data_IF_631479207395
#
_entry.id   IF_631479207395
#
_cell.length_a   1.000
_cell.length_b   1.000
_cell.length_c   1.000
_cell.angle_alpha   90.00
_cell.angle_beta   90.00
_cell.angle_gamma   90.00
#
_symmetry.space_group_name_H-M   'P 1'
#
loop_
_entity.id
_entity.type
_entity.pdbx_description
1 polymer ?
#
# COMPACT_ATOMS: atom_id res chain seq x y z
N UNK A 1 12.32 -9.31 -5.49
CA UNK A 1 12.43 -7.56 -5.36
C UNK A 1 13.16 -7.31 -4.36
N UNK A 2 14.08 -6.60 -4.11
CA UNK A 2 14.41 -5.99 -2.36
C UNK A 2 13.41 -4.86 -1.68
N UNK A 3 13.00 -4.93 -0.73
CA UNK A 3 12.19 -3.72 0.36
C UNK A 3 12.73 -2.71 -0.40
N UNK A 4 11.87 -1.92 -0.65
CA UNK A 4 12.33 -0.27 -1.11
C UNK A 4 11.77 0.41 -0.33
N UNK A 5 12.93 1.18 0.76
CA UNK A 5 12.20 2.64 1.74
C UNK A 5 10.83 3.05 0.95
N UNK A 6 10.30 3.47 1.50
CA UNK A 6 9.19 4.62 1.43
C UNK A 6 8.92 5.67 1.79
N UNK A 7 9.74 5.40 3.43
CA UNK A 7 9.42 6.58 4.78
C UNK A 7 10.60 5.99 5.79
N UNK A 8 11.29 6.58 6.06
CA UNK A 8 11.81 6.60 7.60
C UNK A 8 12.31 7.76 8.34
N UNK A 9 10.93 7.91 9.22
CA UNK A 9 10.72 9.08 10.32
C UNK A 9 11.21 8.33 11.60
N UNK A 10 11.83 9.50 12.33
CA UNK A 10 11.73 8.87 14.05
C UNK A 10 11.03 8.21 14.29
N UNK A 11 11.31 7.17 14.81
CA UNK A 11 9.97 6.50 15.28
C UNK A 11 8.95 5.70 14.35
N UNK A 12 9.16 5.39 12.85
CA UNK A 12 8.52 4.68 12.10
C UNK A 12 8.97 4.89 10.77
N UNK A 13 9.02 3.18 10.37
CA UNK A 13 9.95 2.99 9.19
C UNK A 13 8.66 2.28 7.83
N UNK A 14 8.16 2.57 7.18
CA UNK A 14 7.67 2.00 5.92
C UNK A 14 8.73 1.77 4.42
N UNK A 15 8.08 0.64 4.37
CA UNK A 15 9.07 -0.18 3.16
C UNK A 15 7.53 -0.85 1.78
N UNK A 16 7.77 -0.82 0.84
CA UNK A 16 7.55 -1.49 -0.17
C UNK A 16 7.86 -3.20 -0.06
N UNK A 17 7.44 -3.87 0.48
CA UNK A 17 8.18 -5.01 0.84
C UNK A 17 7.88 -5.86 -0.72
N UNK A 18 7.36 -6.22 -1.22
CA UNK A 18 6.78 -6.93 -2.64
C UNK A 18 5.66 -5.97 -3.23
N UNK A 19 5.96 -6.51 -4.61
CA UNK A 19 5.08 -6.26 -5.90
C UNK A 19 4.51 -7.45 -6.60
N UNK A 20 3.51 -8.45 -6.79
CA UNK A 20 2.97 -9.27 -7.08
C UNK A 20 1.98 -9.07 -8.47
N UNK A 21 3.05 -9.29 -9.85
CA UNK A 21 1.75 -9.04 -10.84
C UNK A 21 0.96 -10.06 -10.92
N UNK A 22 -0.76 -9.92 -11.17
CA UNK A 22 -1.89 -10.81 -11.54
C UNK A 22 -2.17 -10.47 -13.02
N UNK A 23 -2.62 -11.13 -13.90
CA UNK A 23 -3.24 -11.03 -15.36
C UNK A 23 -4.05 -9.32 -14.92
N UNK A 24 -4.76 -9.48 -13.96
CA UNK A 24 -5.97 -8.13 -13.56
C UNK A 24 -5.47 -7.22 -12.35
N UNK A 25 -3.80 -7.16 -12.27
CA UNK A 25 -3.78 -6.09 -11.88
C UNK A 25 -2.22 -6.11 -10.77
N UNK A 26 -1.95 -5.33 -9.67
CA UNK A 26 -1.09 -5.34 -8.98
C UNK A 26 -1.16 -5.70 -7.46
N UNK A 27 -0.69 -6.95 -6.96
CA UNK A 27 -0.91 -6.81 -5.19
C UNK A 27 0.11 -5.96 -4.73
N UNK A 28 0.27 -4.60 -4.18
CA UNK A 28 1.77 -4.36 -3.16
C UNK A 28 1.04 -4.91 -1.95
N UNK A 29 2.35 -5.34 -1.07
CA UNK A 29 2.72 -5.39 0.06
C UNK A 29 3.59 -4.24 0.70
N UNK A 30 2.89 -3.99 1.60
CA UNK A 30 3.85 -2.86 2.36
C UNK A 30 4.48 -3.39 3.64
N UNK A 31 5.59 -3.11 4.18
CA UNK A 31 5.61 -3.52 5.56
C UNK A 31 6.20 -2.02 6.42
N UNK A 32 5.63 -2.39 7.42
CA UNK A 32 5.46 -1.11 8.29
C UNK A 32 5.84 -1.44 10.03
N UNK A 33 6.93 -0.55 10.41
CA UNK A 33 7.16 -0.49 12.15
C UNK A 33 7.24 0.74 12.77
N UNK A 34 5.87 0.67 13.92
CA UNK A 34 6.45 2.45 14.43
C UNK A 34 6.95 1.85 15.78
N UNK A 35 7.69 2.53 16.26
CA UNK A 35 8.22 2.58 17.50
C UNK A 35 7.73 3.28 18.41
N UNK A 36 7.55 3.73 20.13
CA UNK A 36 7.16 4.67 20.50
C UNK A 36 5.89 5.03 20.77
N UNK A 37 5.72 6.54 20.83
CA UNK A 37 4.13 6.85 21.48
C UNK A 37 3.60 6.67 20.20
N UNK A 38 4.21 6.44 19.07
CA UNK A 38 3.17 6.69 17.22
C UNK A 38 3.09 5.41 17.92
N UNK A 39 3.55 4.41 17.87
CA UNK A 39 3.33 3.11 17.79
C UNK A 39 1.78 2.66 18.98
N UNK A 40 1.76 3.98 19.96
CA UNK A 40 0.55 3.42 20.90
C UNK A 40 -0.88 3.75 19.76
N UNK A 41 -0.24 5.05 19.24
CA UNK A 41 -1.38 5.76 18.03
C UNK A 41 -1.93 4.80 17.22
N UNK A 42 -0.96 4.16 16.47
CA UNK A 42 -1.62 3.29 15.74
C UNK A 42 -1.88 1.64 16.15
N UNK A 43 -2.34 1.95 17.33
CA UNK A 43 -2.93 1.09 17.94
C UNK A 43 -4.48 1.63 17.96
N UNK A 44 -4.46 2.28 18.19
CA UNK A 44 -5.91 3.03 18.53
C UNK A 44 -6.88 4.02 17.52
N UNK A 45 -7.79 3.56 17.39
CA UNK A 45 -8.98 3.89 16.73
C UNK A 45 -9.22 5.47 16.48
N UNK A 46 -9.26 6.11 15.60
CA UNK A 46 -8.74 7.61 15.19
C UNK A 46 -10.41 8.08 14.82
N UNK A 47 -11.02 7.23 14.06
CA UNK A 47 -12.26 7.76 14.03
C UNK A 47 -14.09 7.60 14.70
N UNK A 48 -14.78 8.41 15.10
CA UNK A 48 -16.20 8.32 14.98
C UNK A 48 -16.98 7.41 14.26
N UNK A 49 -17.32 5.95 14.77
CA UNK A 49 -18.28 4.96 13.96
C UNK A 49 -19.14 5.85 13.26
N UNK A 50 -19.27 5.96 11.59
CA UNK A 50 -21.07 6.18 11.34
C UNK A 50 -21.45 5.03 11.56
N UNK A 51 -21.20 4.11 11.70
CA UNK A 51 -21.82 2.31 12.10
C UNK A 51 -21.18 1.97 13.07
N UNK A 52 -21.58 1.21 14.07
CA UNK A 52 -21.28 0.59 14.96
C UNK A 52 -20.82 -1.23 14.61
N UNK A 53 -21.13 -1.30 12.91
CA UNK A 53 -21.11 -2.64 12.21
C UNK A 53 -20.28 -2.61 11.40
N UNK A 54 -19.47 -1.18 10.81
CA UNK A 54 -19.10 -1.38 9.95
C UNK A 54 -17.47 -1.34 10.44
N UNK A 55 -17.02 -2.09 10.46
CA UNK A 55 -15.39 -2.54 11.69
C UNK A 55 -14.55 -2.18 10.77
N UNK A 56 -14.38 -1.29 9.23
CA UNK A 56 -13.45 -0.66 8.47
C UNK A 56 -13.69 0.88 8.71
N UNK A 57 -14.95 1.39 8.82
CA UNK A 57 -14.96 3.08 10.16
C UNK A 57 -14.18 3.13 11.52
N UNK A 58 -13.61 1.97 12.20
CA UNK A 58 -12.94 1.54 13.41
C UNK A 58 -11.52 2.22 12.88
N UNK A 59 -11.10 2.19 11.84
CA UNK A 59 -9.97 2.35 11.63
C UNK A 59 -9.14 3.62 10.84
N UNK A 60 -7.95 4.64 11.74
CA UNK A 60 -7.08 5.32 10.57
C UNK A 60 -6.32 3.88 10.07
N UNK A 61 -5.83 3.84 8.78
CA UNK A 61 -5.13 2.83 8.04
C UNK A 61 -4.19 4.01 7.65
N UNK A 62 -2.84 2.90 7.26
CA UNK A 62 -2.04 4.01 6.00
C UNK A 62 -2.96 3.96 4.62
N UNK A 63 -3.29 5.45 4.64
CA UNK A 63 -2.89 5.80 2.98
C UNK A 63 -2.20 5.72 1.75
N UNK A 64 -2.59 4.91 0.86
CA UNK A 64 -2.01 4.95 -0.23
C UNK A 64 -2.62 5.02 -1.20
N UNK A 65 -1.62 5.98 -1.89
CA UNK A 65 -2.21 6.25 -3.29
C UNK A 65 -1.06 5.95 -4.86
N UNK A 66 -1.31 5.59 -5.58
CA UNK A 66 -0.82 5.28 -6.29
C UNK A 66 -1.57 5.67 -7.85
N UNK A 67 0.48 6.08 -8.57
CA UNK A 67 -0.02 6.70 -9.94
C UNK A 67 0.90 5.44 -10.91
N UNK A 68 -0.38 5.05 -12.40
CA UNK A 68 0.24 4.59 -13.01
C UNK A 68 -0.14 4.92 -14.06
N UNK A 69 0.56 5.31 -15.19
CA UNK A 69 0.07 5.85 -16.78
C UNK A 69 -0.86 6.98 -16.62
N UNK A 70 -2.10 6.70 -16.53
CA UNK A 70 -3.31 8.19 -16.63
C UNK A 70 -4.41 7.26 -15.19
N UNK A 71 -4.07 6.34 -14.52
CA UNK A 71 -4.40 6.06 -12.98
C UNK A 71 -4.11 7.13 -11.75
N UNK A 72 -4.42 8.18 -11.25
CA UNK A 72 -4.19 8.41 -9.95
C UNK A 72 -5.31 8.39 -8.79
N UNK A 73 -5.17 7.81 -7.82
CA UNK A 73 -6.04 7.36 -7.01
C UNK A 73 -5.27 6.71 -5.86
N UNK A 74 -6.40 6.48 -5.25
CA UNK A 74 -6.36 5.53 -3.70
C UNK A 74 -5.92 3.81 -4.03
N UNK A 75 -4.85 3.29 -3.76
CA UNK A 75 -5.09 1.72 -3.90
C UNK A 75 -5.89 1.26 -2.88
N UNK A 76 -6.72 -0.18 -3.40
CA UNK A 76 -7.35 -0.39 -2.81
C UNK A 76 -7.19 -1.27 -1.45
N UNK A 77 -7.24 -1.11 -0.55
CA UNK A 77 -6.74 -1.89 0.79
C UNK A 77 -7.21 -3.15 1.00
N UNK A 78 -6.73 -4.20 1.24
CA UNK A 78 -7.10 -5.42 1.42
C UNK A 78 -7.18 -5.99 2.92
N UNK A 79 -8.38 -5.24 3.31
CA UNK A 79 -8.52 -5.86 4.99
C UNK A 79 -8.39 -6.92 5.47
N UNK A 80 -7.63 -7.44 6.46
CA UNK A 80 -8.03 -8.78 7.30
C UNK A 80 -9.10 -8.25 8.45
N UNK A 81 -9.67 -8.76 8.67
CA UNK A 81 -10.67 -8.61 9.38
C UNK A 81 -10.25 -8.78 10.72
N UNK A 82 -9.29 -8.88 11.25
CA UNK A 82 -8.94 -9.05 12.72
C UNK A 82 -7.66 -8.01 12.91
N UNK A 83 -8.32 -7.17 13.97
CA UNK A 83 -7.46 -6.19 14.43
C UNK A 83 -6.21 -6.97 15.45
N UNK A 84 -4.91 -5.80 15.09
CA UNK A 84 -3.69 -6.25 15.76
C UNK A 84 -3.60 -6.51 17.38
N UNK A 85 -2.97 -7.34 17.86
CA UNK A 85 -3.18 -7.83 19.76
C UNK A 85 -2.81 -6.76 19.90
N UNK A 86 -3.36 -6.59 21.20
CA UNK A 86 -3.17 -5.57 22.12
C UNK A 86 -1.40 -5.46 22.64
N UNK A 87 -0.31 -6.41 22.16
CA UNK A 87 0.56 -6.46 22.79
C UNK A 87 1.35 -4.85 22.90
N UNK A 88 1.52 -5.02 23.61
CA UNK A 88 2.83 -3.61 24.25
C UNK A 88 3.77 -4.11 23.37
N UNK A 89 4.67 -2.76 22.84
CA UNK A 89 6.28 -3.38 22.09
C UNK A 89 6.13 -2.23 20.70
N UNK A 90 6.69 -2.41 19.58
CA UNK A 90 7.25 -1.88 18.09
C UNK A 90 5.42 -2.71 17.78
N UNK A 91 4.97 -1.54 17.17
CA UNK A 91 3.33 -1.63 16.36
C UNK A 91 3.96 -2.24 15.07
N UNK A 92 3.94 -3.68 14.35
CA UNK A 92 4.15 -3.83 13.07
C UNK A 92 3.19 -4.36 12.14
N UNK A 93 2.79 -4.01 11.40
CA UNK A 93 1.64 -4.80 10.49
C UNK A 93 2.16 -4.51 8.62
N UNK A 94 1.57 -5.43 8.20
CA UNK A 94 2.03 -5.38 6.46
C UNK A 94 0.55 -6.11 5.85
N UNK A 95 0.26 -4.32 5.55
CA UNK A 95 -0.91 -3.78 4.68
C UNK A 95 -0.59 -4.45 3.43
N UNK A 96 -1.82 -4.84 2.66
CA UNK A 96 -1.55 -5.61 1.12
C UNK A 96 -2.89 -4.19 0.77
N UNK A 97 -2.58 -3.84 -0.53
CA UNK A 97 -3.14 -3.18 -1.26
C UNK A 97 -3.23 -3.41 -3.07
N UNK A 98 -4.36 -3.36 -3.63
CA UNK A 98 -4.79 -4.07 -4.82
C UNK A 98 -4.63 -3.00 -6.21
N UNK A 99 -3.94 -2.73 -7.16
CA UNK A 99 -4.15 -2.10 -8.13
C UNK A 99 -5.33 -3.17 -9.40
N UNK A 100 -6.04 -2.50 -9.76
CA UNK A 100 -6.56 -2.78 -11.04
C UNK A 100 -6.51 -3.21 -12.19
N UNK A 101 -4.77 -2.60 -12.27
CA UNK A 101 -4.15 -2.58 -13.65
C UNK A 101 -2.53 -2.88 -13.39
N UNK A 102 -2.11 -3.26 -14.63
CA UNK A 102 -0.95 -3.43 -15.14
C UNK A 102 0.05 -2.00 -15.78
N UNK A 103 0.74 -0.81 -14.81
CA UNK A 103 1.23 0.10 -15.96
C UNK A 103 1.57 -0.13 -17.31
N UNK A 104 1.18 0.52 -18.88
CA UNK A 104 1.87 0.19 -19.80
C UNK A 104 2.95 0.63 -19.96
N UNK A 105 3.60 1.61 -19.04
CA UNK A 105 5.43 2.17 -18.99
C UNK A 105 6.23 1.41 -18.51
N UNK A 106 5.58 0.47 -17.31
CA UNK A 106 6.27 -0.67 -16.60
C UNK A 106 6.37 0.38 -15.29
N UNK A 107 6.04 1.56 -15.39
CA UNK A 107 6.47 2.22 -13.76
C UNK A 107 5.08 2.68 -13.24
N UNK A 108 5.54 2.65 -11.50
CA UNK A 108 4.53 2.70 -10.93
C UNK A 108 4.87 3.82 -9.69
N UNK A 109 4.14 4.76 -9.54
CA UNK A 109 4.70 5.82 -8.32
C UNK A 109 3.63 5.48 -7.12
N UNK A 110 3.99 5.11 -5.65
CA UNK A 110 3.31 4.87 -4.65
C UNK A 110 3.78 5.88 -3.51
N UNK A 111 2.69 6.35 -3.07
CA UNK A 111 2.73 7.57 -2.14
C UNK A 111 1.95 7.08 -0.85
N UNK A 112 2.90 7.12 0.00
CA UNK A 112 2.19 6.71 1.35
C UNK A 112 2.16 8.14 2.69
N UNK A 113 1.16 7.66 3.24
CA UNK A 113 0.74 8.84 4.50
C UNK A 113 -0.30 8.21 5.52
N UNK A 114 0.32 8.52 6.78
CA UNK A 114 -1.15 8.82 7.79
C UNK A 114 -0.71 9.68 8.78
N UNK A 115 -1.86 10.59 8.61
CA UNK A 115 -1.36 12.07 9.02
C UNK A 115 -1.98 11.48 10.71
N UNK A 116 -2.74 10.44 11.13
CA UNK A 116 -3.31 10.11 12.35
C UNK A 116 -2.49 10.00 13.71
N UNK A 117 -0.78 9.18 13.19
CA UNK A 117 0.28 8.87 13.54
C UNK A 117 1.33 10.16 13.55
N UNK A 118 1.53 11.12 12.46
CA UNK A 118 2.23 11.77 12.10
C UNK A 118 3.17 11.55 11.05
N UNK A 119 2.62 10.21 10.23
CA UNK A 119 3.41 9.90 9.23
C UNK A 119 3.10 10.97 7.87
N UNK A 120 4.09 11.98 7.42
CA UNK A 120 3.63 12.83 6.31
C UNK A 120 3.47 12.02 5.23
N UNK A 121 3.15 12.58 4.02
CA UNK A 121 3.28 11.95 2.69
C UNK A 121 4.88 11.65 2.25
N UNK A 122 4.95 10.24 1.61
CA UNK A 122 6.15 9.91 1.22
C UNK A 122 5.99 9.21 0.58
N UNK A 123 6.96 9.27 -0.52
CA UNK A 123 6.79 8.78 -2.34
C UNK A 123 8.13 8.22 -2.57
N UNK A 124 7.83 6.82 -3.56
CA UNK A 124 8.84 6.44 -4.30
C UNK A 124 7.73 5.99 -5.65
N UNK A 125 9.28 5.59 -6.45
CA UNK A 125 8.83 5.04 -8.16
C UNK A 125 9.34 3.71 -8.15
N UNK A 126 8.55 2.87 -9.10
CA UNK A 126 8.65 1.87 -8.91
C UNK A 126 8.99 1.12 -10.03
N UNK A 127 10.33 0.42 -10.61
CA UNK A 127 10.44 0.30 -12.12
C UNK A 127 9.80 -1.34 -12.29
N UNK A 128 8.98 -1.92 -12.42
CA UNK A 128 8.14 -3.00 -12.73
C UNK A 128 8.75 -2.88 -14.09
N UNK A 129 9.04 -3.22 -14.91
CA UNK A 129 8.83 -3.49 -16.40
C UNK A 129 8.31 -4.05 -17.24
N UNK A 130 8.31 -4.56 -18.15
CA UNK A 130 7.16 -5.01 -19.49
C UNK A 130 6.20 -6.02 -18.23
N UNK A 131 4.59 -5.83 -18.93
CA UNK A 131 3.79 -6.69 -18.20
C UNK A 131 4.11 -8.11 -18.04
N UNK A 132 4.45 -8.98 -17.40
CA UNK A 132 4.79 -11.19 -18.03
C UNK A 132 3.65 -11.30 -18.65
N UNK A 133 2.15 -10.97 -18.09
CA UNK A 133 1.26 -11.47 -19.34
C UNK A 133 0.87 -10.66 -20.20
N UNK A 134 1.54 -9.66 -21.09
CA UNK A 134 1.40 -9.62 -22.56
C UNK A 134 1.60 -10.42 -23.11
N UNK A 135 0.49 -11.01 -23.57
CA UNK A 135 0.60 -11.41 -24.95
C UNK A 135 1.18 -11.06 -26.25
N UNK A 136 2.33 -10.92 -27.05
CA UNK A 136 2.36 -10.50 -28.12
C UNK A 136 1.24 -11.29 -29.15
N UNK A 137 0.60 -10.29 -29.84
CA UNK A 137 -0.41 -11.10 -30.72
C UNK A 137 -0.45 -9.45 -31.29
N UNK A 138 0.60 -8.79 -32.21
CA UNK A 138 0.31 -8.46 -33.35
C UNK A 138 0.66 -9.69 -34.44
N UNK A 139 -0.07 -10.32 -34.96
CA UNK A 139 0.02 -10.89 -35.81
C UNK A 139 0.02 -9.60 -37.23
N UNK A 140 1.00 -9.51 -37.97
CA UNK A 140 1.28 -8.48 -39.03
C UNK A 140 0.67 -9.44 -40.27
N UNK A 141 -0.11 -10.33 -40.06
CA UNK A 141 -0.45 -10.86 -41.98
C UNK A 141 -1.47 -9.76 -42.35
N UNK A 142 0.14 -8.94 -42.78
CA UNK A 142 -0.70 -7.74 -43.72
C UNK A 142 0.08 -8.25 -45.41
N UNK A 143 -0.56 -8.80 -46.22
CA UNK A 143 -0.27 -9.28 -47.80
C UNK A 143 0.91 -8.38 -48.87
#
# INVERSE_FOLDING_TARGET
>A
MAPMPIGAEKDLILELSAVTAFESGLLLQLAMEITGIRADFARYETRPLTDPHDWSARWSYLTVLVRADDLDGPADAIHRNEPPSRESGPYRTTPLYWIGTYPRTGSLAVTASWPEIGFHPASIVVTLGPSPFSTASESGAGR
#
